data_IF_813243176769
#
_entry.id   IF_813243176769
#
_cell.length_a   1.000
_cell.length_b   1.000
_cell.length_c   1.000
_cell.angle_alpha   90.00
_cell.angle_beta   90.00
_cell.angle_gamma   90.00
#
_symmetry.space_group_name_H-M   'P 1'
#
loop_
_entity.id
_entity.type
_entity.pdbx_description
1 polymer ?
#
# COMPACT_ATOMS: atom_id res chain seq x y z
N UNK A 1 2.42 9.82 -6.56
CA UNK A 1 1.18 9.06 -7.78
C UNK A 1 -0.10 9.64 -7.39
N UNK A 2 -0.54 9.79 -8.55
CA UNK A 2 -2.43 9.90 -8.08
C UNK A 2 -2.94 8.87 -9.81
N UNK A 3 -3.84 8.38 -9.35
CA UNK A 3 -4.95 7.65 -9.92
C UNK A 3 -6.17 8.90 -9.39
N UNK A 4 -6.98 9.14 -11.27
CA UNK A 4 -8.34 9.92 -10.75
C UNK A 4 -9.43 9.62 -11.80
N UNK A 5 -10.59 9.67 -11.77
CA UNK A 5 -11.85 9.27 -12.47
C UNK A 5 -12.53 9.59 -12.24
N UNK A 6 -13.60 9.88 -13.13
CA UNK A 6 -14.93 10.33 -13.21
C UNK A 6 -15.81 9.50 -12.70
N UNK A 7 -16.25 9.31 -11.43
CA UNK A 7 -17.12 8.45 -10.47
C UNK A 7 -18.28 7.25 -11.17
N UNK A 8 -18.80 8.48 -11.96
CA UNK A 8 -19.85 8.15 -12.32
C UNK A 8 -20.18 7.60 -13.90
N UNK A 9 -18.77 7.27 -14.53
CA UNK A 9 -18.47 6.39 -15.45
C UNK A 9 -18.32 5.07 -14.53
N UNK A 10 -19.31 3.89 -14.81
CA UNK A 10 -18.40 2.17 -13.98
C UNK A 10 -17.63 1.97 -14.91
N UNK A 11 -16.81 1.42 -14.74
CA UNK A 11 -15.52 0.91 -15.07
C UNK A 11 -14.25 1.81 -15.39
N UNK A 12 -14.47 3.31 -15.08
CA UNK A 12 -13.49 4.26 -15.49
C UNK A 12 -12.30 3.94 -15.01
N UNK A 13 -11.96 4.16 -13.46
CA UNK A 13 -10.99 3.74 -12.57
C UNK A 13 -10.36 2.09 -12.66
N UNK A 14 -11.11 1.30 -13.51
CA UNK A 14 -10.49 -0.31 -13.65
C UNK A 14 -10.00 0.08 -15.30
N UNK A 15 -10.40 0.32 -15.86
CA UNK A 15 -9.91 0.47 -17.11
C UNK A 15 -8.62 1.45 -17.12
N UNK A 16 -8.46 2.53 -16.86
CA UNK A 16 -7.21 3.05 -16.62
C UNK A 16 -5.85 2.37 -15.70
N UNK A 17 -6.27 1.80 -15.08
CA UNK A 17 -5.47 1.02 -14.12
C UNK A 17 -4.99 -0.61 -15.13
N UNK A 18 -5.59 -0.70 -16.08
CA UNK A 18 -5.34 -2.26 -17.10
C UNK A 18 -4.54 -1.44 -18.04
N UNK A 19 -5.29 -0.41 -18.51
CA UNK A 19 -4.59 0.19 -19.86
C UNK A 19 -2.70 0.76 -18.89
N UNK A 20 -3.06 1.35 -17.64
CA UNK A 20 -1.64 2.19 -17.37
C UNK A 20 -0.79 0.19 -17.37
N UNK A 21 -0.87 -0.58 -16.46
CA UNK A 21 -0.46 -2.09 -16.00
C UNK A 21 -0.09 -2.56 -17.85
N UNK A 22 -0.88 -2.44 -19.01
CA UNK A 22 -0.67 -2.95 -20.30
C UNK A 22 0.57 -2.01 -20.94
N UNK A 23 0.40 -0.89 -20.90
CA UNK A 23 1.60 0.17 -21.04
C UNK A 23 2.88 -0.06 -20.27
N UNK A 24 2.51 -0.63 -19.10
CA UNK A 24 4.22 -0.52 -18.80
C UNK A 24 4.53 -1.90 -19.25
N UNK A 25 3.37 -2.93 -18.87
CA UNK A 25 4.17 -4.27 -19.71
C UNK A 25 4.91 -4.39 -21.12
N UNK A 26 4.68 -3.83 -22.09
CA UNK A 26 4.51 -3.52 -23.44
C UNK A 26 6.06 -2.93 -23.35
N UNK A 27 6.32 -1.95 -22.48
CA UNK A 27 7.00 -0.84 -22.65
C UNK A 27 8.58 -0.90 -21.87
N UNK A 28 8.25 -1.52 -20.82
CA UNK A 28 9.04 -1.85 -19.55
C UNK A 28 9.26 -2.93 -19.52
N UNK A 29 9.38 -4.18 -19.73
CA UNK A 29 8.98 -5.54 -19.58
C UNK A 29 9.81 -5.88 -18.04
N UNK A 30 10.82 -5.39 -17.92
CA UNK A 30 11.76 -5.70 -17.19
C UNK A 30 11.12 -5.26 -15.56
N UNK A 31 9.89 -4.50 -15.77
CA UNK A 31 9.30 -3.71 -14.10
C UNK A 31 8.42 -5.06 -14.36
N UNK A 32 8.32 -5.87 -13.28
CA UNK A 32 7.78 -6.56 -12.81
C UNK A 32 6.47 -6.75 -12.22
N UNK A 33 6.60 -5.80 -11.25
CA UNK A 33 5.91 -5.33 -9.58
C UNK A 33 5.48 -3.95 -9.92
N UNK A 34 4.35 -3.55 -10.11
CA UNK A 34 3.34 -2.14 -9.98
C UNK A 34 3.04 -1.76 -8.43
N UNK A 35 4.09 -0.75 -7.99
CA UNK A 35 3.10 -0.36 -6.18
C UNK A 35 2.37 0.22 -6.55
N UNK A 36 0.82 0.04 -5.77
CA UNK A 36 -0.41 0.75 -6.38
C UNK A 36 -0.65 1.80 -4.80
N UNK A 37 0.33 1.69 -3.93
CA UNK A 37 0.17 2.82 -2.47
C UNK A 37 -0.63 1.78 -1.56
N UNK A 38 -0.82 3.09 -0.41
CA UNK A 38 -1.61 2.54 0.71
C UNK A 38 -3.01 2.47 0.40
N UNK A 39 -3.89 2.02 1.18
CA UNK A 39 -5.51 2.05 1.41
C UNK A 39 -5.91 3.22 2.67
N UNK A 40 -4.90 4.20 3.14
CA UNK A 40 -5.21 4.82 4.26
C UNK A 40 -6.31 4.19 5.29
N UNK A 41 -6.30 2.57 5.43
CA UNK A 41 -7.33 2.20 6.13
C UNK A 41 -8.72 2.60 5.96
N UNK A 42 -8.88 3.00 4.87
CA UNK A 42 -10.22 3.13 4.04
C UNK A 42 -10.71 1.59 3.78
N UNK A 43 -12.20 0.79 4.02
CA UNK A 43 -12.29 -0.33 3.87
C UNK A 43 -12.58 -0.73 2.29
N UNK A 44 -13.34 0.65 2.20
CA UNK A 44 -14.09 0.16 0.15
C UNK A 44 -12.37 0.59 -0.75
N UNK A 45 -11.55 0.88 -0.11
CA UNK A 45 -9.94 1.20 -1.46
C UNK A 45 -9.53 -0.18 -1.01
N UNK A 46 -9.68 -0.17 0.48
CA UNK A 46 -8.61 -2.12 0.72
C UNK A 46 -8.93 -2.98 -0.24
N UNK A 47 -10.73 -3.17 -0.27
CA UNK A 47 -11.29 -3.96 -0.91
C UNK A 47 -10.86 -3.73 -2.39
N UNK A 48 -10.81 -2.50 -3.51
CA UNK A 48 -10.64 -2.19 -4.32
C UNK A 48 -8.95 -2.03 -4.90
N UNK A 49 -8.17 -2.61 -4.02
CA UNK A 49 -6.81 -2.99 -4.14
C UNK A 49 -6.77 -4.33 -4.29
N UNK A 50 -7.24 -4.97 -3.20
CA UNK A 50 -7.60 -6.36 -3.02
C UNK A 50 -7.88 -6.99 -4.31
N UNK A 51 -8.88 -6.70 -5.17
CA UNK A 51 -9.57 -7.25 -6.07
C UNK A 51 -8.69 -7.21 -7.76
N UNK A 52 -7.36 -6.77 -7.59
CA UNK A 52 -6.36 -7.19 -8.43
C UNK A 52 -5.40 -7.95 -7.93
N UNK A 53 -5.86 -8.56 -7.22
CA UNK A 53 -5.03 -9.95 -6.66
C UNK A 53 -3.40 -9.74 -6.44
N UNK A 54 -3.03 -8.64 -5.78
CA UNK A 54 -1.58 -8.15 -5.14
C UNK A 54 -0.60 -9.30 -5.06
N UNK A 55 0.26 -9.54 -5.66
CA UNK A 55 1.09 -10.49 -5.19
C UNK A 55 1.70 -10.79 -3.52
N UNK A 56 1.45 -9.22 -3.15
CA UNK A 56 1.92 -8.94 -1.50
C UNK A 56 1.43 -7.27 -1.19
N UNK A 57 0.66 -7.48 0.16
CA UNK A 57 0.40 -6.57 0.74
C UNK A 57 1.88 -5.80 1.65
N UNK A 58 2.01 -4.84 1.18
CA UNK A 58 3.66 -4.24 2.47
C UNK A 58 3.13 -3.78 3.48
N UNK A 59 3.72 -4.10 4.38
CA UNK A 59 3.54 -3.68 5.92
C UNK A 59 4.61 -2.63 6.29
N UNK A 60 4.41 -1.69 6.68
CA UNK A 60 5.08 -0.32 7.09
C UNK A 60 5.52 -0.22 8.36
N UNK A 61 6.47 0.28 8.60
CA UNK A 61 6.48 0.17 10.94
C UNK A 61 7.70 1.52 10.51
N UNK A 62 7.24 2.23 12.10
CA UNK A 62 7.96 3.28 12.56
C UNK A 62 9.75 2.40 13.19
N UNK A 63 10.52 3.01 12.95
CA UNK A 63 11.52 2.66 13.85
C UNK A 63 12.11 3.96 14.48
N UNK A 64 12.02 3.43 15.80
CA UNK A 64 12.85 4.58 17.18
C UNK A 64 13.92 4.06 17.66
N UNK A 65 15.07 4.81 17.27
CA UNK A 65 16.52 4.34 18.19
C UNK A 65 16.10 4.78 19.62
N UNK A 66 16.54 3.59 20.50
CA UNK A 66 16.28 3.98 21.84
C UNK A 66 17.64 4.18 22.44
N UNK A 67 17.76 5.76 23.39
CA UNK A 67 19.08 5.62 24.13
C UNK A 67 18.90 4.43 25.09
N UNK A 68 20.27 4.03 25.41
CA UNK A 68 20.48 2.50 26.69
C UNK A 68 19.57 3.03 27.81
N UNK A 69 19.59 4.18 27.92
CA UNK A 69 18.83 4.57 29.26
C UNK A 69 16.95 4.62 29.31
N UNK A 70 16.26 4.82 27.46
CA UNK A 70 14.82 4.88 27.41
C UNK A 70 14.60 2.96 27.39
N UNK A 71 15.25 2.22 26.90
CA UNK A 71 15.06 0.74 27.14
C UNK A 71 14.68 -0.06 27.91
N UNK A 72 14.90 0.00 29.18
CA UNK A 72 14.70 0.01 31.00
C UNK A 72 13.45 0.41 31.49
N UNK A 73 13.20 1.77 31.12
CA UNK A 73 12.05 2.26 31.52
C UNK A 73 10.71 1.78 30.64
N UNK A 74 11.10 1.54 29.35
CA UNK A 74 9.92 0.10 28.29
C UNK A 74 9.39 -0.76 28.81
N UNK A 75 10.88 -1.51 29.42
CA UNK A 75 10.68 -3.03 30.26
C UNK A 75 9.80 -2.64 30.92
N UNK A 76 9.80 -1.88 32.08
CA UNK A 76 9.01 -2.17 33.58
C UNK A 76 8.01 -1.61 33.27
N UNK A 77 7.23 -1.17 32.33
CA UNK A 77 6.19 -0.58 32.20
C UNK A 77 5.18 -1.83 31.32
N UNK A 78 5.80 -2.81 30.35
CA UNK A 78 5.17 -3.99 30.28
C UNK A 78 5.41 -4.99 31.60
N UNK A 79 5.27 -5.27 32.11
CA UNK A 79 5.66 -6.45 33.12
C UNK A 79 4.63 -5.69 33.98
N UNK A 80 4.33 -4.36 34.29
CA UNK A 80 2.73 -4.02 34.82
C UNK A 80 1.60 -3.91 34.56
N UNK A 81 1.39 -4.44 33.31
CA UNK A 81 -0.25 -4.96 32.78
C UNK A 81 -0.27 -6.02 32.31
#
# INVERSE_FOLDING_TARGET
HIEKAFGEIKGAYQTINQQFATFIQEKHPEMIFVNREEDMGQAGLRKSKLSYYPVRMEEKYWGQCLSVGMMRGLMELNVSR
#
